data_IF_004455023262
#
_entry.id   IF_004455023262
#
_cell.length_a   1.000
_cell.length_b   1.000
_cell.length_c   1.000
_cell.angle_alpha   90.00
_cell.angle_beta   90.00
_cell.angle_gamma   90.00
#
_symmetry.space_group_name_H-M   'P 1'
#
loop_
_entity.id
_entity.type
_entity.pdbx_description
1 polymer ?
#
# COMPACT_ATOMS: atom_id res chain seq x y z
N UNK A 1 -28.77 -47.32 -11.01
CA UNK A 1 -28.91 -48.04 -11.93
C UNK A 1 -28.13 -47.59 -13.06
N UNK A 2 -28.69 -46.91 -13.63
CA UNK A 2 -28.26 -46.59 -15.49
C UNK A 2 -27.15 -45.72 -15.52
N UNK A 3 -27.04 -44.70 -14.54
CA UNK A 3 -25.89 -43.90 -14.56
C UNK A 3 -24.52 -44.81 -13.90
N UNK A 4 -24.96 -45.75 -12.88
CA UNK A 4 -23.98 -46.59 -12.05
C UNK A 4 -23.09 -47.59 -12.96
N UNK A 5 -24.06 -48.51 -13.64
CA UNK A 5 -23.81 -49.48 -15.26
C UNK A 5 -23.20 -48.36 -15.66
N UNK A 6 -23.16 -47.38 -16.33
CA UNK A 6 -22.65 -46.93 -17.93
C UNK A 6 -21.21 -46.04 -16.79
N UNK A 7 -21.02 -45.89 -16.02
CA UNK A 7 -19.86 -45.35 -14.93
C UNK A 7 -18.72 -46.81 -14.35
N UNK A 8 -19.71 -47.84 -14.27
CA UNK A 8 -19.14 -49.43 -14.49
C UNK A 8 -18.18 -49.72 -15.83
N UNK A 9 -19.68 -49.52 -16.92
CA UNK A 9 -19.11 -49.78 -18.28
C UNK A 9 -18.09 -49.39 -18.68
N UNK A 10 -17.98 -47.82 -18.50
CA UNK A 10 -16.90 -46.63 -18.68
C UNK A 10 -15.63 -47.00 -18.11
N UNK A 11 -15.65 -47.28 -16.85
CA UNK A 11 -14.20 -47.68 -15.88
C UNK A 11 -13.71 -49.20 -16.65
N UNK A 12 -14.36 -49.90 -16.95
CA UNK A 12 -14.13 -51.41 -17.54
C UNK A 12 -13.45 -51.06 -19.05
N UNK A 13 -13.72 -50.43 -19.84
CA UNK A 13 -13.55 -49.84 -20.96
C UNK A 13 -12.19 -48.89 -20.81
N UNK A 14 -12.11 -48.32 -19.88
CA UNK A 14 -10.83 -47.74 -19.79
C UNK A 14 -9.58 -48.28 -19.16
N UNK A 15 -9.79 -49.55 -18.24
CA UNK A 15 -9.28 -50.69 -17.61
C UNK A 15 -8.27 -51.72 -19.03
N UNK A 16 -9.20 -51.70 -19.86
CA UNK A 16 -8.92 -52.86 -20.94
C UNK A 16 -8.35 -51.87 -21.60
N UNK A 17 -8.67 -50.83 -21.85
CA UNK A 17 -7.32 -49.96 -23.11
C UNK A 17 -6.44 -49.78 -22.23
N UNK A 18 -6.45 -49.72 -20.76
CA UNK A 18 -5.01 -49.82 -20.20
C UNK A 18 -4.01 -50.93 -20.29
N UNK A 19 -4.81 -52.51 -20.34
CA UNK A 19 -4.20 -53.22 -20.31
C UNK A 19 -3.66 -53.80 -21.29
N UNK A 20 -4.03 -53.04 -22.45
CA UNK A 20 -3.60 -53.57 -24.49
C UNK A 20 -2.56 -52.40 -24.36
N UNK A 21 -2.15 -51.33 -23.94
CA UNK A 21 -1.05 -50.43 -24.05
C UNK A 21 0.22 -51.22 -23.44
N UNK A 22 1.19 -50.93 -24.42
CA UNK A 22 2.69 -51.26 -24.30
C UNK A 22 3.50 -50.76 -22.59
N UNK A 23 4.14 -51.29 -21.89
CA UNK A 23 4.56 -50.99 -21.02
C UNK A 23 4.81 -49.75 -20.47
N UNK A 24 5.74 -49.56 -21.50
CA UNK A 24 6.72 -47.91 -21.96
C UNK A 24 5.58 -46.93 -22.03
N UNK A 25 4.45 -47.28 -22.44
CA UNK A 25 2.85 -45.82 -22.64
C UNK A 25 2.49 -46.07 -21.12
N UNK A 26 2.41 -46.93 -20.59
CA UNK A 26 1.75 -46.91 -19.04
C UNK A 26 2.87 -46.27 -17.91
N UNK A 27 4.58 -46.45 -18.20
CA UNK A 27 5.25 -45.65 -17.46
C UNK A 27 5.73 -44.46 -18.16
N UNK A 28 5.00 -43.99 -19.39
CA UNK A 28 4.77 -42.93 -20.14
C UNK A 28 3.48 -41.77 -19.15
N UNK A 29 2.50 -42.40 -19.37
CA UNK A 29 1.89 -42.17 -18.61
C UNK A 29 1.98 -41.55 -16.22
N UNK A 30 2.34 -42.78 -16.02
CA UNK A 30 2.67 -42.50 -14.76
C UNK A 30 3.66 -41.14 -14.62
N UNK A 31 4.27 -41.37 -15.56
CA UNK A 31 5.21 -40.06 -15.20
C UNK A 31 5.17 -38.98 -15.91
N UNK A 32 3.95 -38.95 -16.24
CA UNK A 32 3.83 -37.41 -17.12
C UNK A 32 2.43 -36.86 -15.78
N UNK A 33 1.63 -37.82 -15.20
CA UNK A 33 0.54 -37.45 -14.18
C UNK A 33 1.71 -37.02 -12.67
N UNK A 34 2.79 -37.93 -12.45
CA UNK A 34 3.62 -37.43 -11.53
C UNK A 34 4.45 -35.94 -11.74
N UNK A 35 4.44 -35.54 -13.05
CA UNK A 35 5.37 -33.85 -13.33
C UNK A 35 4.12 -33.36 -13.10
N UNK A 36 3.27 -33.76 -13.80
CA UNK A 36 2.10 -32.36 -13.37
C UNK A 36 1.47 -31.98 -12.25
N UNK A 37 1.69 -33.24 -10.93
CA UNK A 37 1.19 -33.00 -9.62
C UNK A 37 2.51 -32.30 -9.28
N UNK A 38 3.70 -32.69 -9.46
CA UNK A 38 4.65 -31.76 -8.76
C UNK A 38 5.01 -30.55 -9.01
N UNK A 39 4.54 -30.58 -10.37
CA UNK A 39 4.51 -28.73 -10.99
C UNK A 39 2.78 -27.83 -10.00
N UNK A 40 1.94 -28.40 -10.21
CA UNK A 40 0.84 -28.14 -9.51
C UNK A 40 1.51 -27.66 -8.19
N UNK A 41 1.97 -28.63 -7.15
CA UNK A 41 2.90 -28.81 -6.14
C UNK A 41 3.52 -27.15 -5.73
N UNK A 42 4.76 -27.41 -6.88
CA UNK A 42 6.01 -26.10 -7.18
C UNK A 42 4.88 -24.90 -7.01
N UNK A 43 4.52 -24.74 -8.31
CA UNK A 43 3.26 -23.54 -8.46
C UNK A 43 2.23 -22.88 -7.02
N UNK A 44 2.11 -24.08 -6.17
CA UNK A 44 1.10 -23.75 -5.52
C UNK A 44 2.26 -23.16 -3.92
N UNK A 45 3.12 -23.95 -3.70
CA UNK A 45 4.67 -23.66 -2.88
C UNK A 45 4.82 -21.82 -2.92
N UNK A 46 5.43 -22.08 -4.78
CA UNK A 46 6.29 -20.78 -4.85
C UNK A 46 4.69 -19.31 -5.51
N UNK A 47 3.72 -19.90 -5.33
CA UNK A 47 2.62 -18.39 -5.15
C UNK A 47 2.15 -18.64 -4.18
N UNK A 48 2.65 -18.79 -2.93
CA UNK A 48 1.95 -18.60 -1.87
C UNK A 48 3.09 -17.26 -0.47
N UNK A 49 3.95 -16.55 -1.56
CA UNK A 49 4.55 -15.68 -0.81
C UNK A 49 3.46 -14.53 -0.92
N UNK A 50 2.40 -14.41 -0.09
CA UNK A 50 1.70 -13.10 0.69
C UNK A 50 2.74 -12.71 0.92
N UNK A 51 2.85 -10.67 0.68
CA UNK A 51 3.92 -10.01 1.19
C UNK A 51 3.87 -10.18 2.84
N UNK A 52 5.06 -10.01 3.66
CA UNK A 52 5.28 -10.27 5.11
C UNK A 52 5.47 -8.65 5.45
N UNK A 53 5.09 -7.76 4.40
CA UNK A 53 4.96 -6.32 4.95
C UNK A 53 3.68 -6.38 5.73
N UNK A 54 4.44 -5.92 7.09
CA UNK A 54 3.12 -5.08 7.89
C UNK A 54 3.06 -4.09 8.25
N UNK A 55 4.52 -3.06 7.83
CA UNK A 55 4.43 -1.65 8.50
C UNK A 55 3.91 -0.78 7.66
N UNK A 56 3.19 0.31 8.44
CA UNK A 56 2.18 1.51 8.33
C UNK A 56 3.15 3.13 8.27
N UNK A 57 3.70 2.83 7.47
CA UNK A 57 4.16 4.54 8.08
C UNK A 57 3.65 5.87 7.85
N UNK A 58 3.61 6.20 8.92
CA UNK A 58 3.22 7.69 8.59
C UNK A 58 4.08 8.75 8.51
N UNK A 59 4.29 9.30 7.09
CA UNK A 59 4.91 10.14 6.80
C UNK A 59 4.14 11.79 6.80
N UNK A 60 5.20 12.83 6.49
CA UNK A 60 4.61 14.26 6.24
C UNK A 60 5.58 15.22 7.52
N UNK A 61 4.95 16.14 6.60
CA UNK A 61 5.87 17.56 7.02
C UNK A 61 5.94 17.52 8.83
N UNK A 62 6.86 18.90 9.70
CA UNK A 62 6.43 19.12 10.60
C UNK A 62 5.01 19.72 11.03
N UNK A 63 4.83 19.40 12.13
CA UNK A 63 3.33 19.95 12.56
C UNK A 63 2.13 19.48 12.05
N UNK A 64 2.61 18.63 11.18
CA UNK A 64 1.11 17.73 10.38
C UNK A 64 0.34 16.76 11.21
N UNK A 65 0.51 17.00 12.26
CA UNK A 65 -0.14 15.85 13.52
C UNK A 65 -0.13 14.08 13.12
N UNK A 66 1.41 13.62 12.38
CA UNK A 66 1.74 12.21 12.30
C UNK A 66 1.67 11.55 14.20
N UNK A 67 2.53 12.50 15.18
CA UNK A 67 2.51 11.79 16.16
C UNK A 67 1.25 11.57 17.09
N UNK A 68 0.39 12.66 16.87
CA UNK A 68 -0.91 13.33 17.53
C UNK A 68 -1.95 11.62 17.01
N UNK A 69 -1.60 11.58 15.51
CA UNK A 69 -2.55 11.11 14.95
C UNK A 69 -2.58 9.21 15.12
N UNK A 70 -0.61 9.13 15.65
CA UNK A 70 0.16 8.13 16.05
C UNK A 70 -0.85 7.13 17.65
N UNK A 71 -0.37 8.32 18.18
CA UNK A 71 -1.37 8.17 19.75
C UNK A 71 -2.66 7.99 19.52
N UNK A 72 -3.41 8.68 19.10
CA UNK A 72 -5.15 8.56 18.65
C UNK A 72 -5.12 7.23 17.64
N UNK A 73 -4.81 6.36 17.20
CA UNK A 73 -4.47 5.03 16.83
C UNK A 73 -4.96 4.30 17.84
N UNK A 74 -3.45 4.04 18.17
CA UNK A 74 -2.98 3.30 19.30
C UNK A 74 -4.01 3.35 20.76
N UNK A 75 -4.18 4.58 21.06
CA UNK A 75 -5.09 4.63 23.04
C UNK A 75 -6.25 5.24 22.80
N UNK A 76 -6.99 5.91 21.21
CA UNK A 76 -7.79 6.61 21.36
C UNK A 76 -8.03 7.94 22.14
N UNK A 77 -6.91 7.96 22.81
CA UNK A 77 -6.45 9.45 23.50
C UNK A 77 -5.70 10.45 22.91
N UNK A 78 -5.88 11.83 23.34
CA UNK A 78 -5.38 13.02 22.99
C UNK A 78 -4.18 12.91 23.74
N UNK A 79 -3.11 12.82 23.02
CA UNK A 79 -1.50 13.34 23.69
C UNK A 79 -1.00 14.41 23.25
N UNK A 80 -0.35 15.60 24.08
CA UNK A 80 0.58 16.56 23.71
C UNK A 80 1.78 15.71 23.58
N UNK A 81 2.03 16.64 21.84
CA UNK A 81 3.11 16.06 21.42
C UNK A 81 3.99 17.37 20.65
N UNK A 82 5.33 16.91 20.78
CA UNK A 82 6.64 17.71 20.67
C UNK A 82 6.92 17.26 18.90
N UNK A 83 8.28 17.93 18.73
CA UNK A 83 8.56 17.50 17.43
C UNK A 83 8.94 16.09 17.65
N UNK A 84 9.19 14.79 16.75
CA UNK A 84 9.91 13.43 17.04
C UNK A 84 11.21 13.67 16.26
N UNK A 85 12.48 13.50 17.28
CA UNK A 85 13.59 13.19 16.34
C UNK A 85 13.72 11.91 16.42
N UNK A 86 13.33 10.68 16.59
CA UNK A 86 13.47 9.33 16.09
C UNK A 86 12.31 8.61 15.73
N UNK A 87 12.13 7.52 15.25
CA UNK A 87 10.97 6.58 14.83
C UNK A 87 9.98 5.82 16.34
N UNK A 88 9.27 6.24 16.09
CA UNK A 88 8.02 5.52 16.94
C UNK A 88 7.35 4.37 16.31
N UNK A 89 7.59 2.88 16.69
CA UNK A 89 6.85 1.74 16.33
C UNK A 89 6.23 1.38 17.39
N UNK A 90 4.93 0.74 16.82
CA UNK A 90 4.21 0.59 18.00
C UNK A 90 3.20 -0.76 17.05
N UNK A 91 2.76 -2.09 17.66
CA UNK A 91 1.57 -3.08 17.11
C UNK A 91 -0.15 -2.34 17.40
N UNK A 92 -0.21 -2.41 16.09
CA UNK A 92 -1.55 -1.79 15.77
C UNK A 92 -2.81 -2.64 15.52
N UNK A 93 -3.79 -2.67 16.79
CA UNK A 93 -4.77 -4.02 15.79
C UNK A 93 -5.67 -2.99 15.84
N UNK A 94 -6.64 -2.91 14.26
CA UNK A 94 -7.28 -2.26 14.28
C UNK A 94 -8.59 -2.50 15.32
N UNK A 95 -9.82 -1.95 15.79
CA UNK A 95 -10.66 -1.77 16.33
C UNK A 95 -11.72 -3.00 16.10
N UNK A 96 -11.97 -3.90 15.08
CA UNK A 96 -12.35 -5.26 15.46
C UNK A 96 -11.24 -6.06 14.71
N UNK A 97 -11.09 -7.01 15.80
CA UNK A 97 -10.46 -8.16 16.03
C UNK A 97 -10.27 -9.24 14.61
N UNK A 98 -11.08 -8.76 13.73
CA UNK A 98 -10.70 -9.67 12.22
C UNK A 98 -9.51 -8.90 11.05
N UNK A 99 -9.19 -8.04 11.37
CA UNK A 99 -7.96 -7.24 10.97
C UNK A 99 -6.30 -8.14 10.94
N UNK A 100 -5.47 -7.85 9.85
CA UNK A 100 -4.16 -8.58 10.37
C UNK A 100 -3.68 -7.25 11.27
N UNK A 101 -2.94 -7.75 12.33
CA UNK A 101 -2.21 -6.81 12.91
C UNK A 101 -1.08 -6.06 12.21
N UNK A 102 -0.85 -4.82 12.51
CA UNK A 102 -0.28 -4.07 11.77
C UNK A 102 0.91 -3.24 12.32
N UNK A 103 2.10 -2.53 11.86
CA UNK A 103 3.08 -1.96 12.72
C UNK A 103 2.98 -0.74 12.42
N UNK A 104 2.61 -0.09 13.35
CA UNK A 104 2.23 1.41 12.99
C UNK A 104 3.82 1.91 13.43
N UNK A 105 4.10 2.86 12.22
CA UNK A 105 5.98 3.46 12.57
C UNK A 105 5.60 4.95 12.10
N UNK A 106 5.74 6.29 12.98
CA UNK A 106 5.69 7.55 13.08
C UNK A 106 6.82 7.86 13.35
N UNK A 107 7.28 8.59 11.64
CA UNK A 107 8.36 8.82 11.08
C UNK A 107 8.84 10.15 11.47
N UNK A 108 10.27 10.67 11.72
CA UNK A 108 10.32 11.99 11.92
C UNK A 108 9.97 13.12 10.64
N UNK A 109 9.20 14.17 10.74
CA UNK A 109 8.90 15.22 9.58
C UNK A 109 10.17 16.18 9.41
N UNK A 110 10.88 16.55 10.03
CA UNK A 110 11.92 17.42 9.96
C UNK A 110 12.99 16.64 8.40
N UNK A 111 13.17 17.69 7.56
CA UNK A 111 13.42 17.84 6.22
C UNK A 111 15.16 16.85 6.07
N UNK A 112 15.83 17.21 7.12
CA UNK A 112 17.31 16.19 7.52
C UNK A 112 17.27 15.17 7.78
N UNK A 113 15.82 14.44 8.08
CA UNK A 113 15.90 12.94 8.96
C UNK A 113 14.82 12.69 7.83
N UNK A 114 13.84 13.16 7.03
CA UNK A 114 12.99 12.19 6.32
C UNK A 114 13.64 11.50 5.85
N UNK A 115 13.82 11.71 4.56
CA UNK A 115 14.46 10.67 3.12
C UNK A 115 15.31 9.57 4.14
N UNK A 116 16.40 9.80 5.10
CA UNK A 116 16.91 8.41 5.93
C UNK A 116 15.98 7.42 6.35
N UNK A 117 15.17 7.90 7.16
CA UNK A 117 14.00 7.18 7.98
C UNK A 117 13.25 6.44 6.45
N UNK A 118 12.85 7.14 5.77
CA UNK A 118 12.21 6.51 4.58
C UNK A 118 12.76 5.31 3.85
N UNK A 119 13.59 5.69 3.96
CA UNK A 119 14.66 4.83 3.17
C UNK A 119 15.14 3.71 3.67
N UNK A 120 15.22 4.03 5.18
CA UNK A 120 15.44 2.65 6.65
C UNK A 120 14.13 1.60 6.54
N UNK A 121 12.79 2.53 6.28
CA UNK A 121 11.71 1.63 6.73
C UNK A 121 11.01 1.40 5.32
N UNK A 122 11.53 1.79 3.80
CA UNK A 122 10.27 1.71 2.67
C UNK A 122 10.16 -0.01 2.04
N UNK A 123 11.25 -0.37 2.39
CA UNK A 123 11.22 -2.26 2.48
C UNK A 123 10.24 -3.35 3.06
N UNK A 124 9.96 -2.12 4.20
CA UNK A 124 8.81 -3.21 5.45
C UNK A 124 7.09 -2.64 5.23
N UNK A 125 7.14 -1.63 4.62
CA UNK A 125 6.05 -0.74 4.76
C UNK A 125 4.83 -1.26 3.29
N UNK A 126 4.01 -1.70 3.97
CA UNK A 126 2.63 -2.29 3.27
C UNK A 126 1.60 -1.10 3.30
N UNK A 127 1.61 0.10 3.74
CA UNK A 127 1.07 1.24 3.29
C UNK A 127 2.05 2.56 3.94
N UNK A 128 1.48 3.68 3.02
CA UNK A 128 2.20 4.67 3.73
C UNK A 128 1.15 5.63 3.84
N UNK A 129 0.74 6.36 4.79
CA UNK A 129 -0.01 7.55 5.50
C UNK A 129 1.12 8.70 5.48
N UNK A 130 0.50 9.54 4.36
CA UNK A 130 1.39 10.70 4.22
C UNK A 130 0.05 11.71 5.01
N UNK A 131 0.70 12.01 6.04
CA UNK A 131 -0.14 13.38 6.65
C UNK A 131 0.55 14.70 6.04
N UNK A 132 -1.25 15.64 6.13
CA UNK A 132 -0.99 16.43 5.21
C UNK A 132 -1.90 17.40 6.40
N UNK A 133 -1.63 19.09 7.21
CA UNK A 133 -2.10 19.74 7.58
C UNK A 133 -2.67 20.66 6.33
N UNK A 134 -4.18 19.86 6.72
CA UNK A 134 -4.79 21.10 5.44
C UNK A 134 -5.23 22.51 6.01
N UNK A 135 -4.74 22.68 7.13
CA UNK A 135 -4.85 24.26 7.45
C UNK A 135 -3.64 25.09 6.36
N UNK A 136 -3.01 24.78 6.91
CA UNK A 136 -1.09 25.11 6.98
C UNK A 136 -0.95 24.50 4.87
N UNK A 137 -1.77 23.98 4.48
CA UNK A 137 -1.09 23.12 3.57
C UNK A 137 0.21 23.48 2.54
N UNK A 138 1.13 23.27 2.59
CA UNK A 138 2.24 23.47 1.76
C UNK A 138 2.73 22.47 0.75
N UNK A 139 3.28 22.54 -0.48
CA UNK A 139 2.86 22.15 -1.72
C UNK A 139 4.32 21.01 -1.44
N UNK A 140 4.54 19.96 -0.77
CA UNK A 140 5.63 18.68 -1.03
C UNK A 140 5.19 17.33 -0.42
N UNK A 141 5.01 16.65 -1.85
CA UNK A 141 5.04 15.13 -2.23
C UNK A 141 5.91 14.38 -3.22
N UNK A 142 6.66 13.71 -2.49
CA UNK A 142 7.97 12.35 -2.63
C UNK A 142 7.52 11.23 -2.26
N UNK A 143 6.96 10.11 -2.87
CA UNK A 143 6.40 8.78 -2.27
C UNK A 143 6.83 7.69 -3.25
N UNK A 144 7.14 6.39 -3.25
CA UNK A 144 7.29 5.02 -3.67
C UNK A 144 7.06 4.15 -2.47
N UNK A 145 5.87 3.93 -3.13
CA UNK A 145 4.89 2.71 -1.95
C UNK A 145 3.52 2.00 -2.43
N UNK A 146 3.34 0.92 -2.21
CA UNK A 146 2.36 0.04 -3.04
C UNK A 146 1.03 0.28 -2.62
N UNK A 147 0.22 0.96 -1.64
CA UNK A 147 -0.81 1.39 -1.79
C UNK A 147 0.10 3.09 -0.43
N UNK A 148 -0.30 4.23 -1.05
CA UNK A 148 -0.48 5.59 -0.23
C UNK A 148 -1.78 5.95 0.07
N UNK A 149 -2.39 6.47 1.17
CA UNK A 149 -3.41 7.12 1.61
C UNK A 149 -2.70 8.90 1.94
N UNK A 150 -3.43 9.84 1.70
CA UNK A 150 -3.04 11.42 1.57
C UNK A 150 -4.25 11.59 2.75
N UNK A 151 -3.90 11.45 4.50
CA UNK A 151 -4.52 11.84 5.10
C UNK A 151 -4.67 13.08 5.45
N UNK A 152 -5.87 13.95 4.82
CA UNK A 152 -5.74 15.39 4.99
C UNK A 152 -6.60 15.64 6.15
N UNK A 153 -5.49 15.79 7.25
CA UNK A 153 -5.40 16.19 8.58
C UNK A 153 -5.81 17.37 9.42
N UNK A 154 -6.66 17.66 10.65
CA UNK A 154 -6.89 19.49 10.85
C UNK A 154 -8.32 19.71 10.31
N UNK A 155 -9.05 18.83 10.36
CA UNK A 155 -10.45 19.14 9.60
C UNK A 155 -11.46 19.79 10.40
N UNK A 156 -10.98 19.69 12.03
CA UNK A 156 -11.43 20.51 13.00
C UNK A 156 -11.12 21.99 12.63
N UNK A 157 -10.23 22.32 12.17
CA UNK A 157 -9.83 23.83 11.63
C UNK A 157 -10.56 24.23 10.60
N UNK A 158 -11.82 25.59 10.96
CA UNK A 158 -12.47 25.97 10.04
C UNK A 158 -11.89 26.29 8.41
N UNK A 159 -10.36 26.60 8.43
CA UNK A 159 -9.91 26.73 7.35
C UNK A 159 -8.98 25.72 6.46
N UNK A 160 -9.50 24.63 7.02
CA UNK A 160 -9.08 23.18 6.73
C UNK A 160 -9.42 23.33 5.15
N UNK A 161 -8.42 22.81 4.03
CA UNK A 161 -8.76 22.53 2.84
C UNK A 161 -9.47 21.20 3.08
N UNK A 162 -10.19 20.89 1.79
CA UNK A 162 -11.07 19.50 1.24
C UNK A 162 -9.98 18.47 0.87
N UNK A 163 -9.99 17.44 0.74
CA UNK A 163 -9.44 16.53 0.38
C UNK A 163 -9.17 16.71 -1.06
N UNK A 164 -10.28 16.51 -1.73
CA UNK A 164 -10.73 16.97 -3.21
C UNK A 164 -9.90 18.23 -3.47
N UNK A 165 -10.05 19.64 -2.87
CA UNK A 165 -8.97 20.12 -3.37
C UNK A 165 -7.45 20.17 -2.96
N UNK A 166 -6.73 19.85 -1.89
CA UNK A 166 -5.68 19.13 -2.00
C UNK A 166 -5.40 18.40 -3.08
N UNK A 167 -5.73 17.27 -3.12
CA UNK A 167 -6.04 16.57 -4.19
C UNK A 167 -5.43 17.41 -5.57
N UNK A 168 -6.33 18.36 -6.55
CA UNK A 168 -6.36 19.12 -7.43
C UNK A 168 -5.10 20.00 -6.86
N UNK A 169 -4.80 20.72 -5.87
CA UNK A 169 -3.34 21.33 -5.99
C UNK A 169 -2.38 20.45 -6.08
N UNK A 170 -2.07 19.02 -5.21
CA UNK A 170 -1.31 18.20 -5.88
C UNK A 170 -1.08 18.19 -7.02
N UNK A 171 -2.02 17.30 -7.84
CA UNK A 171 -1.92 17.22 -8.87
C UNK A 171 -1.33 18.70 -10.06
N UNK A 172 -1.81 19.18 -9.83
CA UNK A 172 -1.26 20.47 -10.32
C UNK A 172 -0.07 20.90 -10.24
N UNK A 173 0.73 20.47 -9.01
CA UNK A 173 2.52 21.36 -8.59
C UNK A 173 3.13 19.86 -9.38
N UNK A 174 2.38 18.57 -9.19
CA UNK A 174 3.23 17.02 -9.59
C UNK A 174 3.51 17.51 -10.99
N UNK A 175 2.20 17.88 -11.82
CA UNK A 175 2.72 18.30 -13.50
C UNK A 175 3.91 19.30 -13.24
N UNK A 176 3.86 20.08 -12.33
CA UNK A 176 4.78 21.18 -12.85
C UNK A 176 6.26 21.12 -12.48
N UNK A 177 6.11 19.96 -11.29
CA UNK A 177 7.47 19.67 -10.97
C UNK A 177 8.14 18.31 -12.39
N UNK A 178 7.35 17.54 -12.38
CA UNK A 178 7.30 16.47 -13.54
C UNK A 178 8.07 16.95 -14.66
N UNK A 179 7.48 18.02 -15.38
CA UNK A 179 7.73 18.78 -16.08
C UNK A 179 9.36 19.44 -16.11
N UNK A 180 9.29 20.18 -15.27
CA UNK A 180 10.80 21.09 -14.77
C UNK A 180 11.99 19.96 -14.50
N UNK A 181 11.86 19.01 -13.90
CA UNK A 181 12.49 17.80 -13.85
C UNK A 181 13.09 17.03 -15.05
N UNK A 182 12.02 16.73 -16.33
CA UNK A 182 12.36 16.27 -17.01
C UNK A 182 13.28 17.78 -18.29
N UNK A 183 12.84 18.73 -18.42
CA UNK A 183 13.44 19.72 -18.87
C UNK A 183 15.04 20.03 -17.99
N UNK A 184 15.27 20.11 -16.81
CA UNK A 184 16.61 19.92 -16.67
C UNK A 184 17.20 18.51 -16.72
N UNK A 185 16.99 17.56 -16.83
CA UNK A 185 17.66 16.33 -17.18
C UNK A 185 17.89 16.09 -18.61
N UNK A 186 16.68 17.00 -19.48
CA UNK A 186 17.62 17.10 -21.12
C UNK A 186 18.29 17.82 -21.49
N UNK A 187 18.69 18.61 -20.18
CA UNK A 187 19.77 19.52 -20.60
C UNK A 187 21.49 18.75 -20.37
N UNK A 188 21.09 17.77 -19.79
CA UNK A 188 22.59 17.27 -19.04
C UNK A 188 23.02 16.16 -19.36
N UNK A 189 22.12 15.39 -20.29
CA UNK A 189 22.61 13.89 -20.89
C UNK A 189 23.59 13.87 -21.97
N UNK A 190 24.62 13.16 -21.14
CA UNK A 190 25.78 12.48 -21.44
C UNK A 190 25.64 10.80 -21.24
N UNK A 191 26.19 10.11 -21.81
CA UNK A 191 25.78 8.81 -22.36
C UNK A 191 25.63 7.69 -20.31
N UNK A 192 25.87 8.01 -20.04
CA UNK A 192 25.50 7.19 -18.23
C UNK A 192 23.95 7.21 -17.69
N UNK A 193 23.04 8.10 -18.33
CA UNK A 193 21.92 8.56 -17.80
C UNK A 193 21.04 7.27 -17.18
N UNK A 194 20.76 7.03 -15.97
CA UNK A 194 20.25 5.87 -15.14
C UNK A 194 18.51 6.74 -15.20
N UNK A 195 17.67 5.69 -15.60
CA UNK A 195 16.57 5.62 -16.29
C UNK A 195 15.79 6.70 -15.02
N UNK A 196 14.93 7.38 -15.78
CA UNK A 196 14.59 8.53 -15.00
C UNK A 196 12.83 8.04 -15.19
N UNK A 197 12.40 7.38 -13.88
CA UNK A 197 10.73 7.30 -14.08
C UNK A 197 9.86 8.49 -14.38
N UNK A 198 9.36 8.74 -15.20
CA UNK A 198 8.32 9.83 -16.08
C UNK A 198 7.31 9.11 -15.05
N UNK A 199 6.57 10.36 -14.14
CA UNK A 199 5.76 10.37 -13.40
C UNK A 199 4.52 10.89 -14.41
N UNK A 200 3.39 9.23 -14.30
CA UNK A 200 1.72 9.66 -15.10
C UNK A 200 2.25 9.27 -16.62
N UNK A 201 1.55 10.01 -17.33
CA UNK A 201 1.32 9.99 -18.82
C UNK A 201 2.09 11.00 -19.66
N UNK A 202 2.92 10.65 -20.25
CA UNK A 202 3.78 12.19 -21.37
C UNK A 202 2.44 12.61 -22.25
N UNK A 203 1.92 13.82 -22.00
CA UNK A 203 1.19 14.62 -23.18
C UNK A 203 0.03 14.72 -23.04
N UNK A 204 0.00 14.38 -21.14
CA UNK A 204 -1.67 14.85 -20.47
C UNK A 204 -1.31 15.18 -19.16
N UNK A 205 -2.08 16.08 -18.83
CA UNK A 205 -1.89 16.28 -17.19
C UNK A 205 -2.04 15.37 -16.07
N UNK A 206 -1.11 15.67 -15.23
CA UNK A 206 -0.73 14.81 -14.27
C UNK A 206 -1.97 14.68 -13.28
N UNK A 207 -2.67 13.26 -13.13
CA UNK A 207 -3.61 12.51 -12.35
C UNK A 207 -2.93 11.72 -11.23
N UNK A 208 -3.70 11.31 -10.38
CA UNK A 208 -3.58 10.45 -9.50
C UNK A 208 -3.68 8.89 -9.72
N UNK A 209 -4.99 9.03 -10.78
CA UNK A 209 -5.39 7.43 -11.61
C UNK A 209 -3.75 7.24 -12.23
N UNK A 210 -3.09 7.83 -12.83
CA UNK A 210 -2.01 7.55 -14.21
C UNK A 210 -1.18 6.57 -13.73
N UNK A 211 -1.01 6.39 -11.96
CA UNK A 211 0.30 5.86 -10.97
C UNK A 211 0.08 4.42 -11.00
N UNK A 212 0.62 3.84 -10.74
CA UNK A 212 0.69 2.10 -10.96
C UNK A 212 0.30 2.11 -9.35
N UNK A 213 -0.07 2.43 -8.32
CA UNK A 213 0.00 2.32 -6.73
C UNK A 213 -1.50 3.00 -6.99
N UNK A 214 -1.64 2.32 -6.11
CA UNK A 214 -3.72 2.57 -5.11
C UNK A 214 -2.57 4.68 -4.66
N UNK A 215 -3.72 5.55 -5.01
CA UNK A 215 -3.41 6.60 -4.05
C UNK A 215 -5.36 6.95 -3.72
N UNK A 216 -5.40 6.97 -2.44
CA UNK A 216 -6.40 7.48 -2.11
C UNK A 216 -6.34 8.35 -0.95
N UNK A 217 -7.43 9.85 -1.14
CA UNK A 217 -7.52 10.96 0.06
C UNK A 217 -8.35 10.73 1.24
N UNK A 218 -7.91 11.20 2.17
CA UNK A 218 -9.19 11.07 3.71
C UNK A 218 -8.63 12.29 4.02
N UNK A 219 -10.12 12.51 4.94
CA UNK A 219 -10.07 13.47 5.38
C UNK A 219 -10.09 12.69 7.14
N UNK A 220 -9.88 13.72 7.94
CA UNK A 220 -9.64 13.59 9.30
C UNK A 220 -9.21 14.75 10.34
N UNK A 221 -9.62 14.29 11.57
CA UNK A 221 -9.06 14.93 12.77
C UNK A 221 -8.46 14.58 13.65
N UNK A 222 -7.15 14.30 14.14
CA UNK A 222 -6.87 13.52 15.57
C UNK A 222 -6.79 14.43 16.28
N UNK A 223 -7.30 15.47 16.60
CA UNK A 223 -7.81 16.67 17.41
C UNK A 223 -9.23 16.49 17.88
N UNK A 224 -10.12 16.61 17.04
CA UNK A 224 -11.21 16.48 17.60
C UNK A 224 -12.13 17.73 17.30
N UNK A 225 -13.37 18.30 17.36
CA UNK A 225 -14.37 19.37 17.05
C UNK A 225 -14.26 20.09 18.41
N UNK A 226 -13.86 19.10 19.66
CA UNK A 226 -13.88 19.77 20.99
C UNK A 226 -12.70 20.06 21.76
N UNK A 227 -11.41 20.03 20.84
CA UNK A 227 -9.97 20.18 21.01
C UNK A 227 -9.60 19.25 21.80
N UNK A 228 -8.93 19.26 23.28
CA UNK A 228 -8.21 18.21 23.94
C UNK A 228 -9.11 17.36 24.25
N UNK A 229 -10.27 17.45 25.08
CA UNK A 229 -11.49 16.26 25.59
C UNK A 229 -12.10 15.71 24.60
N UNK A 230 -11.69 16.31 23.40
CA UNK A 230 -12.80 15.70 21.92
C UNK A 230 -12.35 14.18 21.71
N UNK A 231 -13.28 13.53 20.95
CA UNK A 231 -12.92 12.21 20.02
C UNK A 231 -12.41 12.49 18.75
N UNK A 232 -11.34 11.71 18.19
CA UNK A 232 -10.81 12.36 17.28
C UNK A 232 -11.76 11.61 16.00
N UNK A 233 -11.97 12.22 15.01
CA UNK A 233 -12.31 11.83 13.66
C UNK A 233 -11.43 11.04 13.14
N UNK A 234 -11.47 9.70 13.26
CA UNK A 234 -10.49 9.14 12.35
C UNK A 234 -10.43 7.91 11.86
N UNK A 235 -11.72 7.88 11.73
CA UNK A 235 -12.92 6.30 11.32
C UNK A 235 -12.50 6.27 9.74
N UNK A 236 -12.25 7.00 8.99
CA UNK A 236 -12.87 6.66 7.92
C UNK A 236 -10.99 5.92 7.42
N UNK A 237 -10.06 7.09 8.52
CA UNK A 237 -8.21 6.28 7.93
C UNK A 237 -8.36 4.51 8.72
N UNK A 238 -9.16 4.66 9.77
CA UNK A 238 -9.29 3.25 10.40
C UNK A 238 -9.50 2.30 9.74
N UNK A 239 -11.29 2.15 8.84
CA UNK A 239 -12.04 2.20 7.74
C UNK A 239 -10.76 1.09 6.74
N UNK A 240 -10.02 2.19 6.09
CA UNK A 240 -8.88 1.88 5.27
C UNK A 240 -7.56 1.18 5.20
N UNK A 241 -7.34 1.11 6.99
CA UNK A 241 -6.06 0.60 7.13
C UNK A 241 -6.78 -0.95 7.44
N UNK A 242 -8.04 -1.43 8.02
CA UNK A 242 -8.67 -2.70 8.32
C UNK A 242 -8.87 -3.70 6.82
N UNK A 243 -8.79 -2.62 5.74
CA UNK A 243 -8.81 -3.09 4.51
C UNK A 243 -8.11 -3.23 3.31
N UNK A 244 -6.40 -3.03 4.07
CA UNK A 244 -5.35 -3.52 3.47
C UNK A 244 -5.18 -4.66 3.30
N UNK A 245 -4.80 -4.91 1.91
CA UNK A 245 -4.82 -6.34 1.09
C UNK A 245 -3.88 -7.42 1.33
#
# INVERSE_FOLDING_TARGET
MEVEMLAEAYSDSLLKKLQDQDALAIIGLVVAVIVVLLTIVFVKIFWGSKSTRTAVLLVGLCDSGKTLLFSRLLTGNFKRTQTSMTDNSALYRPNNDTGPALTLIDLPGHESLRTLYLEKFKAAARAIVFVVDSAVFQKEVRMNAPTLFIACNKQDITMAKSAKLIQQQLEKELNTLRVTRSAALSAQDGPSGGASVYLGKKGKDFDFSQVPMRVEFLECSARGGKGEEGDADIEHLEKCLVKLP
#
